data_IF_190905057101
#
_entry.id   IF_190905057101
#
_cell.length_a   1.000
_cell.length_b   1.000
_cell.length_c   1.000
_cell.angle_alpha   90.00
_cell.angle_beta   90.00
_cell.angle_gamma   90.00
#
_symmetry.space_group_name_H-M   'P 1'
#
loop_
_entity.id
_entity.type
_entity.pdbx_description
1 polymer ?
#
# COMPACT_ATOMS: atom_id res chain seq x y z
N UNK A 1 -16.29 3.67 -11.26
CA UNK A 1 -14.75 3.27 -11.19
C UNK A 1 -14.37 2.53 -9.99
N UNK A 2 -14.13 1.23 -10.39
CA UNK A 2 -13.20 0.40 -9.75
C UNK A 2 -12.56 0.91 -8.52
N UNK A 3 -12.46 0.69 -7.14
CA UNK A 3 -11.96 0.72 -6.18
C UNK A 3 -10.02 -0.04 -6.68
N UNK A 4 -9.54 0.37 -7.12
CA UNK A 4 -7.93 -0.37 -7.40
C UNK A 4 -7.51 -0.51 -6.10
N UNK A 5 -7.37 -1.18 -4.83
CA UNK A 5 -6.70 -1.81 -3.91
C UNK A 5 -5.53 -2.31 -4.53
N UNK A 6 -4.42 -1.65 -4.36
CA UNK A 6 -2.97 -2.43 -4.80
C UNK A 6 -2.17 -2.71 -3.28
N UNK A 7 -1.59 -3.71 -3.64
CA UNK A 7 -1.21 -4.26 -2.58
C UNK A 7 0.38 -4.09 -2.78
N UNK A 8 1.31 -3.83 -1.49
CA UNK A 8 2.98 -4.09 -2.05
C UNK A 8 3.44 -4.86 -0.58
N UNK A 9 4.34 -4.84 -0.41
CA UNK A 9 5.33 -5.81 0.35
C UNK A 9 6.67 -4.61 0.54
N UNK A 10 6.70 -3.84 1.33
CA UNK A 10 7.71 -2.78 1.53
C UNK A 10 9.22 -3.67 1.94
N UNK A 11 10.01 -3.32 1.67
CA UNK A 11 11.52 -3.87 2.03
C UNK A 11 12.56 -3.30 1.59
N UNK A 12 13.63 -3.12 2.99
CA UNK A 12 14.81 -2.01 2.50
C UNK A 12 15.60 -2.66 1.14
N UNK A 13 16.69 -1.67 0.76
CA UNK A 13 17.52 -2.14 -0.55
C UNK A 13 18.11 -3.37 -0.65
N UNK A 14 19.06 -3.74 0.92
CA UNK A 14 19.60 -4.97 1.80
C UNK A 14 19.19 -6.05 1.45
N UNK A 15 17.84 -6.14 2.07
CA UNK A 15 16.56 -6.86 1.97
C UNK A 15 16.50 -7.70 0.69
N UNK A 16 16.57 -6.51 -0.45
CA UNK A 16 15.80 -6.90 -1.57
C UNK A 16 16.98 -7.48 -2.12
N UNK A 17 18.40 -7.14 -2.25
CA UNK A 17 19.51 -8.21 -2.53
C UNK A 17 19.84 -9.08 -2.11
N UNK A 18 19.69 -9.68 -0.99
CA UNK A 18 19.74 -10.78 0.05
C UNK A 18 19.06 -11.63 -0.60
N UNK A 19 17.46 -11.82 -1.08
CA UNK A 19 16.55 -12.27 -1.31
C UNK A 19 16.85 -12.48 -3.13
N UNK A 20 17.43 -11.33 -3.63
CA UNK A 20 18.07 -11.76 -5.39
C UNK A 20 19.01 -12.69 -5.44
N UNK A 21 19.68 -12.69 -4.16
CA UNK A 21 21.12 -13.74 -3.99
C UNK A 21 20.06 -15.05 -3.64
N UNK A 22 19.83 -15.24 -2.43
CA UNK A 22 19.12 -16.64 -1.64
C UNK A 22 18.30 -17.50 -2.96
N UNK A 23 17.59 -16.65 -3.74
CA UNK A 23 16.41 -17.36 -5.10
C UNK A 23 17.49 -17.11 -6.07
N UNK A 24 18.38 -16.75 -6.13
CA UNK A 24 19.32 -16.55 -7.80
C UNK A 24 18.34 -16.07 -8.57
N UNK A 25 17.96 -14.81 -8.69
CA UNK A 25 17.17 -14.30 -9.37
C UNK A 25 17.73 -12.94 -9.52
N UNK A 26 17.21 -11.64 -10.77
CA UNK A 26 17.89 -10.27 -10.41
C UNK A 26 16.37 -9.60 -9.26
N UNK A 27 17.25 -8.31 -8.80
CA UNK A 27 16.29 -7.70 -7.85
C UNK A 27 15.11 -7.01 -8.29
N UNK A 28 15.38 -6.92 -9.94
CA UNK A 28 14.03 -6.58 -10.50
C UNK A 28 12.83 -7.44 -10.42
N UNK A 29 13.03 -8.86 -10.47
CA UNK A 29 12.27 -10.04 -10.55
C UNK A 29 11.61 -9.83 -8.60
N UNK A 30 12.63 -10.03 -7.51
CA UNK A 30 11.98 -9.60 -6.02
C UNK A 30 11.37 -8.79 -6.15
N UNK A 31 11.48 -7.49 -6.77
CA UNK A 31 10.57 -6.21 -6.92
C UNK A 31 9.33 -6.25 -7.46
N UNK A 32 8.90 -7.29 -8.73
CA UNK A 32 8.19 -7.43 -8.95
C UNK A 32 7.18 -8.19 -8.23
N UNK A 33 7.74 -9.32 -7.28
CA UNK A 33 7.08 -10.09 -6.65
C UNK A 33 6.21 -9.47 -5.35
N UNK A 34 7.00 -8.58 -4.97
CA UNK A 34 7.05 -7.51 -3.85
C UNK A 34 5.27 -6.81 -4.18
N UNK A 35 5.43 -6.07 -5.52
CA UNK A 35 4.78 -5.59 -6.26
C UNK A 35 3.28 -6.32 -6.69
N UNK A 36 3.57 -7.57 -6.02
CA UNK A 36 2.17 -9.06 -6.44
C UNK A 36 1.97 -8.58 -7.75
N UNK A 37 3.14 -7.99 -8.82
CA UNK A 37 2.74 -8.47 -10.31
C UNK A 37 3.12 -9.64 -10.59
N UNK A 38 4.28 -10.73 -10.28
CA UNK A 38 3.93 -11.92 -10.17
C UNK A 38 3.43 -13.14 -9.44
N UNK A 39 2.73 -13.82 -10.17
CA UNK A 39 2.04 -14.93 -8.68
C UNK A 39 2.74 -16.50 -8.84
N UNK A 40 3.89 -16.58 -9.50
CA UNK A 40 4.27 -17.96 -9.49
C UNK A 40 4.58 -18.61 -8.25
N UNK A 41 5.02 -19.73 -7.93
CA UNK A 41 4.98 -20.06 -6.85
C UNK A 41 6.70 -19.56 -6.13
N UNK A 42 7.52 -19.05 -6.98
CA UNK A 42 8.83 -18.76 -6.94
C UNK A 42 8.46 -17.30 -5.68
N UNK A 43 7.65 -16.43 -7.08
CA UNK A 43 7.25 -15.20 -5.97
C UNK A 43 6.55 -15.02 -4.71
N UNK A 44 5.65 -16.39 -4.84
CA UNK A 44 5.14 -16.65 -3.00
C UNK A 44 6.35 -16.89 -2.51
N UNK A 45 7.07 -17.34 -2.16
CA UNK A 45 8.38 -17.77 -1.26
C UNK A 45 8.99 -16.28 -1.24
N UNK A 46 9.09 -15.76 -2.26
CA UNK A 46 10.09 -14.80 -2.05
C UNK A 46 8.74 -13.92 -1.40
N UNK A 47 7.86 -14.15 -1.44
CA UNK A 47 7.15 -12.89 -0.34
C UNK A 47 7.06 -13.38 0.91
N UNK A 48 6.75 -14.38 1.40
CA UNK A 48 7.05 -14.98 2.53
C UNK A 48 8.51 -14.87 3.01
N UNK A 49 9.59 -15.09 2.76
CA UNK A 49 10.80 -14.37 2.87
C UNK A 49 10.76 -13.24 3.12
N UNK A 50 10.58 -12.41 2.75
CA UNK A 50 10.62 -10.42 3.02
C UNK A 50 9.60 -10.70 3.77
N UNK A 51 8.69 -11.02 3.98
CA UNK A 51 7.57 -11.11 5.36
C UNK A 51 8.54 -11.42 6.78
N UNK A 52 9.34 -12.12 6.49
CA UNK A 52 10.15 -12.76 7.61
C UNK A 52 11.79 -11.72 8.05
N UNK A 53 12.31 -10.98 6.64
CA UNK A 53 13.33 -9.84 6.59
C UNK A 53 12.64 -9.26 7.34
N UNK A 54 11.48 -8.95 7.78
CA UNK A 54 11.08 -7.61 8.34
C UNK A 54 10.51 -6.48 7.43
N UNK A 55 10.00 -7.10 6.28
CA UNK A 55 8.78 -6.66 5.02
C UNK A 55 7.75 -6.30 6.01
N UNK A 56 7.18 -5.46 5.09
CA UNK A 56 5.35 -5.08 5.61
C UNK A 56 4.98 -4.49 4.76
N UNK A 57 3.25 -5.74 4.61
CA UNK A 57 2.34 -5.21 3.84
C UNK A 57 1.85 -4.25 3.68
N UNK A 58 1.64 -3.80 2.89
CA UNK A 58 1.05 -1.95 2.72
C UNK A 58 -0.20 -2.07 1.78
N UNK A 59 -1.43 -1.79 2.30
CA UNK A 59 -2.06 -1.87 1.12
C UNK A 59 -2.70 0.04 1.23
N UNK A 60 -2.42 0.41 -0.59
CA UNK A 60 -2.50 0.79 -1.33
C UNK A 60 -3.97 1.28 -1.67
N UNK A 61 -4.54 1.69 -1.32
CA UNK A 61 -5.83 2.72 -1.32
C UNK A 61 -5.65 3.61 -2.13
N UNK A 62 -6.37 3.97 -4.06
CA UNK A 62 -6.14 4.79 -4.46
C UNK A 62 -7.30 5.81 -3.92
N UNK A 63 -7.12 6.60 -3.09
CA UNK A 63 -8.32 7.43 -2.50
C UNK A 63 -9.04 8.34 -4.10
N UNK A 64 -9.87 7.44 -4.26
CA UNK A 64 -10.76 8.32 -5.22
C UNK A 64 -11.60 9.38 -3.97
N UNK A 65 -12.15 10.69 -4.93
CA UNK A 65 -12.87 11.36 -4.09
C UNK A 65 -14.06 10.89 -3.07
N UNK A 66 -14.22 9.68 -3.58
CA UNK A 66 -15.29 9.06 -2.60
C UNK A 66 -15.12 8.64 -1.23
N UNK A 67 -13.66 8.47 -0.74
CA UNK A 67 -13.29 8.50 0.65
C UNK A 67 -12.98 9.39 1.51
N UNK A 68 -13.45 10.68 1.22
CA UNK A 68 -13.05 11.90 1.67
C UNK A 68 -14.06 11.61 3.32
N UNK A 69 -12.96 11.06 4.37
CA UNK A 69 -13.09 11.44 5.42
C UNK A 69 -14.03 12.65 6.14
N UNK A 70 -14.93 12.40 6.71
CA UNK A 70 -15.60 14.06 7.09
C UNK A 70 -14.58 14.84 7.67
N UNK A 71 -14.48 16.32 7.15
CA UNK A 71 -13.45 17.27 7.75
C UNK A 71 -14.37 18.45 8.86
N UNK A 72 -13.29 17.80 9.99
CA UNK A 72 -14.19 18.73 11.15
C UNK A 72 -13.76 20.35 10.84
N UNK A 73 -14.01 21.31 10.69
CA UNK A 73 -13.65 22.78 10.96
C UNK A 73 -14.20 22.96 12.52
N UNK A 74 -13.03 23.51 12.82
CA UNK A 74 -12.83 24.28 14.25
C UNK A 74 -12.79 25.70 14.40
N UNK A 75 -13.12 25.99 15.74
CA UNK A 75 -12.79 27.65 15.95
C UNK A 75 -11.51 27.98 16.36
N UNK A 76 -11.52 29.12 17.03
CA UNK A 76 -10.36 29.29 17.44
C UNK A 76 -10.05 28.84 18.77
N UNK A 77 -11.29 28.51 19.63
CA UNK A 77 -10.78 27.86 20.75
C UNK A 77 -11.16 26.42 21.00
N UNK A 78 -10.66 26.05 19.44
CA UNK A 78 -10.73 24.36 19.76
C UNK A 78 -11.97 23.56 19.38
N UNK A 79 -13.09 24.31 19.21
CA UNK A 79 -14.24 23.45 19.55
C UNK A 79 -14.74 22.89 18.32
N UNK A 80 -15.57 21.71 17.96
CA UNK A 80 -16.38 21.81 16.67
C UNK A 80 -17.54 22.57 15.99
N UNK A 81 -17.25 23.47 15.01
CA UNK A 81 -17.96 24.19 14.70
C UNK A 81 -18.73 23.62 13.35
N UNK A 82 -18.15 22.85 12.71
CA UNK A 82 -18.85 22.60 11.73
C UNK A 82 -18.23 21.16 11.27
N UNK A 83 -19.09 20.12 10.67
CA UNK A 83 -18.80 19.18 9.77
C UNK A 83 -19.22 18.71 8.59
N UNK A 84 -17.90 18.95 7.63
CA UNK A 84 -18.55 18.84 6.20
C UNK A 84 -18.05 17.45 5.76
N UNK A 85 -19.63 16.94 5.63
CA UNK A 85 -19.77 15.82 4.98
C UNK A 85 -20.28 15.89 3.65
N UNK A 86 -19.17 15.54 2.30
CA UNK A 86 -19.14 15.58 1.16
C UNK A 86 -20.52 14.33 0.93
N UNK A 87 -21.61 14.36 1.08
CA UNK A 87 -22.83 14.07 0.33
C UNK A 87 -23.17 14.60 -1.07
N UNK A 88 -23.17 13.70 -2.11
CA UNK A 88 -22.96 14.55 -3.06
C UNK A 88 -24.02 15.50 -3.58
N UNK A 89 -23.83 16.81 -3.83
CA UNK A 89 -24.35 17.79 -4.46
C UNK A 89 -24.44 17.24 -5.71
N UNK A 90 -26.04 16.60 -6.16
CA UNK A 90 -26.68 16.95 -7.32
C UNK A 90 -26.88 17.93 -7.79
N UNK A 91 -26.64 18.90 -8.74
CA UNK A 91 -26.75 20.49 -9.58
C UNK A 91 -28.47 20.09 -10.26
#
# INVERSE_FOLDING_TARGET
>A
MERKIRQKIELNAKGKAMLAKTFNVSVQNVSQALLFRRNSVQATKIREAAMANGGRLLEINDVTDTTKRPIKVLDSKGNVKTVIRNDSVTL
#
